data_IF_608429063203
#
_entry.id   IF_608429063203
#
_cell.length_a   1.000
_cell.length_b   1.000
_cell.length_c   1.000
_cell.angle_alpha   90.00
_cell.angle_beta   90.00
_cell.angle_gamma   90.00
#
_symmetry.space_group_name_H-M   'P 1'
#
loop_
_entity.id
_entity.type
_entity.pdbx_description
1 polymer ?
#
# COMPACT_ATOMS: atom_id res chain seq x y z
N UNK A 1 12.71 -9.38 4.65
CA UNK A 1 11.83 -9.30 4.08
C UNK A 1 12.34 -10.91 3.68
N UNK A 2 11.84 -12.38 3.19
CA UNK A 2 12.16 -13.45 1.99
C UNK A 2 12.08 -12.80 0.60
N UNK A 3 13.22 -13.48 0.32
CA UNK A 3 13.50 -12.37 -1.48
C UNK A 3 12.22 -13.06 -2.33
N UNK A 4 11.61 -14.13 -2.19
CA UNK A 4 10.25 -14.80 -2.85
C UNK A 4 9.06 -13.45 -2.65
N UNK A 5 8.81 -13.27 -1.86
CA UNK A 5 7.71 -11.78 -1.38
C UNK A 5 7.96 -11.12 -2.21
N UNK A 6 9.13 -10.24 -2.77
CA UNK A 6 9.47 -9.27 -3.14
C UNK A 6 9.61 -9.53 -4.54
N UNK A 7 9.76 -10.66 -5.33
CA UNK A 7 9.15 -11.02 -6.61
C UNK A 7 8.07 -11.04 -6.71
N UNK A 8 7.15 -11.88 -5.92
CA UNK A 8 5.87 -12.06 -5.97
C UNK A 8 5.24 -10.44 -6.09
N UNK A 9 5.28 -9.93 -4.77
CA UNK A 9 4.61 -8.23 -4.91
C UNK A 9 5.19 -7.20 -6.06
N UNK A 10 6.28 -7.65 -7.10
CA UNK A 10 7.11 -6.84 -7.75
C UNK A 10 5.89 -7.31 -9.32
N UNK A 11 6.01 -8.92 -9.10
CA UNK A 11 4.86 -9.27 -10.56
C UNK A 11 3.56 -8.84 -10.42
N UNK A 12 2.83 -8.74 -9.14
CA UNK A 12 1.23 -8.47 -9.15
C UNK A 12 1.76 -7.13 -8.83
N UNK A 13 2.30 -6.09 -8.61
CA UNK A 13 2.11 -4.45 -9.11
C UNK A 13 2.33 -4.62 -10.42
N UNK A 14 3.29 -4.99 -11.39
CA UNK A 14 3.45 -4.89 -12.63
C UNK A 14 2.00 -5.11 -13.13
N UNK A 15 1.35 -6.06 -13.15
CA UNK A 15 0.07 -6.76 -13.42
C UNK A 15 -0.77 -5.76 -12.87
N UNK A 16 -1.03 -5.10 -12.43
CA UNK A 16 -1.59 -3.98 -11.80
C UNK A 16 -1.40 -2.78 -12.59
N UNK A 17 -0.27 -2.58 -12.94
CA UNK A 17 0.14 -1.43 -13.88
C UNK A 17 -0.25 -1.08 -15.30
N UNK A 18 -0.30 -2.48 -15.56
CA UNK A 18 -0.61 -2.96 -17.22
C UNK A 18 -2.19 -3.09 -17.45
N UNK A 19 -2.94 -3.50 -16.10
CA UNK A 19 -4.60 -3.27 -16.16
C UNK A 19 -4.89 -2.40 -16.14
N UNK A 20 -4.30 -0.92 -15.23
CA UNK A 20 -4.64 0.67 -15.09
C UNK A 20 -4.27 1.53 -16.11
N UNK A 21 -3.44 1.11 -17.22
CA UNK A 21 -2.93 1.52 -18.47
C UNK A 21 -3.96 0.92 -19.37
N UNK A 22 -4.31 -0.27 -19.66
CA UNK A 22 -5.09 -0.81 -20.86
C UNK A 22 -6.74 -0.29 -20.74
N UNK A 23 -6.89 -0.03 -18.85
CA UNK A 23 -8.42 1.21 -18.63
C UNK A 23 -8.39 2.33 -19.03
N UNK A 24 -7.26 2.97 -18.74
CA UNK A 24 -6.76 4.46 -19.10
C UNK A 24 -6.87 4.45 -20.47
N UNK A 25 -5.99 3.92 -21.39
CA UNK A 25 -6.15 3.79 -23.23
C UNK A 25 -7.54 3.37 -23.51
N UNK A 26 -8.46 2.61 -23.16
CA UNK A 26 -10.00 2.28 -23.52
C UNK A 26 -11.13 3.13 -23.40
N UNK A 27 -10.92 3.38 -22.25
CA UNK A 27 -11.75 4.94 -21.32
C UNK A 27 -11.59 6.12 -22.15
N UNK A 28 -9.91 6.09 -22.59
CA UNK A 28 -9.79 7.75 -22.91
C UNK A 28 -9.69 8.15 -24.50
N UNK A 29 -9.64 6.38 -25.21
CA UNK A 29 -10.00 6.53 -26.54
C UNK A 29 -11.67 6.78 -26.91
N UNK A 30 -12.57 6.01 -25.93
CA UNK A 30 -14.02 6.05 -25.80
C UNK A 30 -14.39 7.38 -25.54
N UNK A 31 -13.84 8.33 -24.56
CA UNK A 31 -14.04 9.48 -23.98
C UNK A 31 -13.62 10.76 -25.27
N UNK A 32 -12.79 10.25 -26.05
CA UNK A 32 -12.39 11.15 -27.08
C UNK A 32 -12.92 11.58 -28.22
N UNK A 33 -13.47 9.92 -28.44
CA UNK A 33 -14.59 9.91 -29.64
C UNK A 33 -16.21 10.85 -29.61
N UNK A 34 -16.30 10.51 -28.07
CA UNK A 34 -17.33 11.22 -27.94
C UNK A 34 -17.35 12.83 -28.08
N UNK A 35 -16.47 13.27 -26.93
CA UNK A 35 -16.21 14.46 -27.70
C UNK A 35 -15.86 14.82 -29.30
N UNK A 36 -15.38 14.63 -29.81
CA UNK A 36 -15.11 14.73 -30.95
C UNK A 36 -16.81 14.51 -31.99
N UNK A 37 -17.36 13.81 -31.60
CA UNK A 37 -18.36 13.72 -31.93
C UNK A 37 -19.94 14.74 -32.04
N UNK A 38 -19.59 14.58 -30.89
CA UNK A 38 -20.41 16.59 -30.20
C UNK A 38 -19.98 17.19 -30.90
N UNK A 39 -19.17 17.35 -30.90
CA UNK A 39 -18.36 18.99 -31.41
C UNK A 39 -18.13 18.96 -33.06
N UNK A 40 -17.80 17.84 -33.67
CA UNK A 40 -18.02 17.95 -35.16
C UNK A 40 -18.76 17.72 -35.96
N UNK A 41 -19.82 17.14 -35.43
CA UNK A 41 -21.40 16.01 -36.37
C UNK A 41 -22.73 16.93 -35.54
N UNK A 42 -23.05 18.18 -36.23
CA UNK A 42 -24.51 18.08 -36.04
C UNK A 42 -25.67 17.64 -36.08
N UNK A 43 -25.57 16.55 -37.24
CA UNK A 43 -26.67 15.96 -37.14
C UNK A 43 -26.45 14.75 -36.35
N UNK A 44 -25.37 14.07 -35.55
CA UNK A 44 -25.71 13.22 -34.48
C UNK A 44 -25.96 13.46 -33.02
N UNK A 45 -26.13 14.97 -32.64
CA UNK A 45 -26.65 15.32 -31.55
C UNK A 45 -28.13 14.53 -31.19
N UNK A 46 -28.82 14.34 -31.72
CA UNK A 46 -29.95 13.93 -31.38
C UNK A 46 -29.55 12.56 -30.62
N UNK A 47 -28.76 12.05 -31.59
CA UNK A 47 -28.28 10.75 -31.17
C UNK A 47 -27.67 10.56 -29.43
N UNK A 48 -27.27 11.78 -29.28
CA UNK A 48 -26.36 11.93 -28.17
C UNK A 48 -27.47 12.20 -26.92
N UNK A 49 -27.56 11.54 -25.78
CA UNK A 49 -28.24 12.23 -24.89
C UNK A 49 -27.86 13.61 -24.47
N UNK A 50 -28.48 14.29 -24.00
CA UNK A 50 -28.16 15.73 -23.25
C UNK A 50 -27.37 15.93 -22.16
N UNK A 51 -27.79 15.03 -21.17
CA UNK A 51 -27.35 14.55 -19.58
C UNK A 51 -26.50 13.61 -19.51
N UNK A 52 -25.92 13.25 -20.38
CA UNK A 52 -24.85 12.14 -20.34
C UNK A 52 -23.83 12.11 -18.80
N UNK A 53 -24.20 11.04 -18.19
CA UNK A 53 -23.25 10.86 -16.76
C UNK A 53 -21.71 10.51 -17.54
N UNK A 54 -20.88 11.21 -17.30
CA UNK A 54 -19.49 11.64 -17.89
C UNK A 54 -18.77 11.17 -16.59
N UNK A 55 -19.25 10.78 -15.23
CA UNK A 55 -18.86 11.01 -13.99
C UNK A 55 -17.93 9.84 -14.04
N UNK A 56 -18.52 8.36 -14.51
CA UNK A 56 -18.01 7.08 -14.56
C UNK A 56 -16.90 6.92 -14.97
N UNK A 57 -16.71 7.54 -16.42
CA UNK A 57 -15.59 7.36 -17.24
C UNK A 57 -13.89 8.52 -16.63
N UNK A 58 -14.44 9.36 -15.94
CA UNK A 58 -14.15 10.20 -15.04
C UNK A 58 -13.33 9.86 -13.79
N UNK A 59 -14.08 9.30 -12.96
CA UNK A 59 -13.92 8.10 -12.40
C UNK A 59 -13.02 6.75 -12.15
N UNK A 60 -13.30 6.05 -13.48
CA UNK A 60 -12.50 4.99 -13.44
C UNK A 60 -11.19 5.66 -14.55
N UNK A 61 -10.67 6.99 -15.20
CA UNK A 61 -9.76 7.15 -15.87
C UNK A 61 -9.24 7.76 -14.60
N UNK A 62 -9.28 8.64 -13.66
CA UNK A 62 -8.87 9.34 -12.59
C UNK A 62 -8.30 8.04 -11.48
N UNK A 63 -9.05 7.45 -11.18
CA UNK A 63 -9.15 6.08 -10.11
C UNK A 63 -7.15 5.22 -10.88
N UNK A 64 -7.70 4.74 -11.88
CA UNK A 64 -6.86 3.97 -12.80
C UNK A 64 -5.28 4.76 -13.00
N UNK A 65 -5.38 6.54 -13.35
CA UNK A 65 -4.12 6.95 -12.97
C UNK A 65 -3.49 7.53 -11.61
N UNK A 66 -4.29 7.23 -10.33
CA UNK A 66 -3.84 6.88 -9.04
C UNK A 66 -3.46 5.64 -8.89
N UNK A 67 -3.97 4.58 -9.27
CA UNK A 67 -3.13 3.26 -9.01
C UNK A 67 -1.96 3.03 -9.63
N UNK A 68 -1.81 3.64 -10.94
CA UNK A 68 -0.59 3.46 -11.62
C UNK A 68 0.64 4.37 -10.81
N UNK A 69 0.31 5.50 -10.51
CA UNK A 69 1.37 6.46 -9.78
C UNK A 69 1.40 5.49 -8.15
N UNK A 70 0.68 5.56 -7.37
CA UNK A 70 0.59 4.79 -6.24
C UNK A 70 1.39 3.50 -6.66
N UNK A 71 1.22 2.48 -7.69
CA UNK A 71 2.17 1.33 -7.54
C UNK A 71 3.22 1.59 -8.26
N UNK A 72 3.77 2.38 -8.98
CA UNK A 72 5.33 2.78 -9.39
C UNK A 72 5.44 3.47 -8.34
N UNK A 73 5.21 4.62 -7.34
CA UNK A 73 5.96 4.53 -6.14
C UNK A 73 6.83 3.12 -5.39
N UNK A 74 5.26 2.13 -4.66
CA UNK A 74 5.73 0.95 -4.66
C UNK A 74 6.95 0.14 -5.24
N UNK A 75 6.94 -0.09 -6.20
CA UNK A 75 7.79 -0.44 -7.77
C UNK A 75 9.26 0.18 -7.35
N UNK A 76 9.15 1.61 -7.10
CA UNK A 76 10.72 2.44 -7.02
C UNK A 76 11.01 1.87 -5.40
N UNK A 77 10.42 1.58 -4.60
CA UNK A 77 10.40 1.87 -3.13
C UNK A 77 11.31 0.08 -3.21
N UNK A 78 10.84 -1.01 -3.94
CA UNK A 78 11.23 -2.20 -4.00
C UNK A 78 12.63 -2.65 -4.23
N UNK A 79 12.95 -1.41 -5.23
CA UNK A 79 14.53 -1.45 -6.45
C UNK A 79 15.12 -0.46 -5.18
N UNK A 80 14.70 0.30 -4.22
CA UNK A 80 15.79 1.64 -3.82
C UNK A 80 15.70 0.71 -2.28
N UNK A 81 16.77 -0.15 -2.01
CA UNK A 81 16.70 -0.51 -0.63
C UNK A 81 16.75 0.66 0.92
N UNK A 82 17.20 1.67 0.40
CA UNK A 82 17.27 2.87 1.66
C UNK A 82 15.94 3.26 1.72
N UNK A 83 15.11 2.86 1.64
CA UNK A 83 13.49 3.52 1.72
C UNK A 83 12.89 2.39 2.90
N UNK A 84 11.94 2.98 3.47
CA UNK A 84 11.09 2.32 4.69
C UNK A 84 10.27 1.67 3.94
N UNK A 85 10.44 0.72 3.67
CA UNK A 85 9.43 -0.44 2.45
C UNK A 85 8.33 -0.68 3.10
N UNK A 86 8.18 -0.97 4.21
CA UNK A 86 7.02 -1.82 5.26
C UNK A 86 5.89 -0.97 5.32
N UNK A 87 6.09 0.91 5.76
CA UNK A 87 5.25 1.84 5.62
C UNK A 87 4.78 2.47 4.56
N UNK A 88 5.84 1.95 3.47
CA UNK A 88 5.46 3.02 2.52
C UNK A 88 4.46 2.01 2.09
N UNK A 89 4.85 0.30 1.89
CA UNK A 89 3.48 -0.36 0.87
C UNK A 89 2.29 -0.63 1.32
N UNK A 90 2.16 -0.44 3.02
CA UNK A 90 1.02 -0.54 3.50
C UNK A 90 0.29 0.39 3.62
N UNK A 91 0.73 1.69 3.28
CA UNK A 91 0.34 3.04 3.08
C UNK A 91 0.05 3.11 1.35
N UNK A 92 0.52 2.78 0.60
CA UNK A 92 0.47 2.74 -1.12
C UNK A 92 -0.85 1.76 -1.16
N UNK A 93 -0.85 0.76 -0.61
CA UNK A 93 -1.70 -0.45 -0.89
C UNK A 93 -3.31 -0.29 -0.43
N UNK A 94 -2.98 0.48 0.70
CA UNK A 94 -4.34 0.70 1.32
C UNK A 94 -5.21 1.90 0.48
N UNK A 95 -4.31 2.76 0.65
CA UNK A 95 -4.80 3.86 -0.41
C UNK A 95 -5.48 3.50 -1.88
N UNK A 96 -4.43 2.33 -2.41
CA UNK A 96 -4.81 2.35 -3.71
C UNK A 96 -6.19 0.97 -3.60
N UNK A 97 -5.93 0.25 -2.69
CA UNK A 97 -7.16 -0.29 -2.52
C UNK A 97 -8.83 -0.13 -2.06
N UNK A 98 -8.65 1.06 -1.27
CA UNK A 98 -9.73 2.05 -0.97
C UNK A 98 -10.47 2.89 -1.85
N UNK A 99 -9.24 3.54 -2.82
CA UNK A 99 -9.49 4.61 -4.29
C UNK A 99 -10.72 3.51 -5.23
N UNK A 100 -9.90 2.79 -5.16
CA UNK A 100 -10.16 1.34 -6.69
C UNK A 100 -11.78 0.86 -6.03
N UNK A 101 -11.62 0.35 -4.89
CA UNK A 101 -12.93 -0.17 -3.99
C UNK A 101 -14.16 1.06 -4.26
N UNK A 102 -13.76 1.97 -4.08
CA UNK A 102 -14.97 2.97 -3.67
C UNK A 102 -15.15 3.78 -5.31
N UNK A 103 -14.35 3.52 -6.75
CA UNK A 103 -14.36 3.78 -7.80
C UNK A 103 -15.44 2.62 -8.33
N UNK A 104 -15.35 1.56 -7.84
CA UNK A 104 -16.12 0.45 -8.71
C UNK A 104 -17.61 0.45 -7.83
N UNK A 105 -17.53 1.03 -6.32
CA UNK A 105 -19.27 0.86 -5.84
C UNK A 105 -19.73 2.28 -6.59
N UNK A 106 -19.34 3.33 -6.70
CA UNK A 106 -19.90 5.00 -7.80
C UNK A 106 -20.23 4.16 -8.81
N UNK A 107 -19.54 3.16 -9.75
CA UNK A 107 -19.39 2.92 -11.55
C UNK A 107 -20.98 2.10 -11.34
N UNK A 108 -20.89 1.12 -10.41
CA UNK A 108 -21.84 0.14 -10.26
C UNK A 108 -23.32 1.05 -9.66
N UNK A 109 -23.32 1.84 -8.74
CA UNK A 109 -24.45 2.67 -8.54
C UNK A 109 -24.94 3.49 -9.76
N UNK A 110 -24.05 4.01 -10.62
CA UNK A 110 -24.20 5.35 -11.06
C UNK A 110 -24.86 4.28 -12.49
N UNK A 111 -24.45 3.21 -13.05
CA UNK A 111 -24.69 2.20 -14.00
C UNK A 111 -26.02 1.10 -13.88
N UNK A 112 -26.56 1.41 -12.62
CA UNK A 112 -27.53 0.89 -12.08
C UNK A 112 -29.10 1.89 -11.89
N UNK A 113 -28.31 2.73 -12.20
CA UNK A 113 -29.81 4.20 -12.34
C UNK A 113 -30.42 4.36 -14.24
N UNK A 114 -29.24 3.55 -15.11
CA UNK A 114 -30.15 3.31 -16.20
C UNK A 114 -31.60 2.42 -16.14
N UNK A 115 -32.45 3.06 -16.70
CA UNK A 115 -32.58 4.01 -17.74
C UNK A 115 -33.21 5.41 -17.55
N UNK A 116 -32.97 5.97 -16.41
CA UNK A 116 -32.98 7.23 -15.82
C UNK A 116 -32.28 8.28 -16.09
N UNK A 117 -30.65 7.93 -16.17
CA UNK A 117 -29.56 8.07 -16.44
C UNK A 117 -28.97 7.33 -17.14
N UNK A 118 -28.57 7.43 -18.66
CA UNK A 118 -27.81 6.52 -19.01
C UNK A 118 -26.04 7.15 -19.05
N UNK A 119 -25.06 6.13 -19.36
CA UNK A 119 -23.76 5.90 -19.36
C UNK A 119 -23.60 5.69 -20.63
N UNK A 120 -22.10 6.39 -21.26
CA UNK A 120 -21.50 6.06 -22.24
C UNK A 120 -21.18 4.40 -22.41
N UNK A 121 -21.34 3.61 -21.79
CA UNK A 121 -21.63 2.13 -21.67
C UNK A 121 -22.97 1.54 -21.88
N UNK A 122 -23.63 2.28 -20.99
CA UNK A 122 -25.55 1.31 -21.05
C UNK A 122 -25.43 2.11 -22.28
N UNK A 123 -25.85 3.37 -22.61
CA UNK A 123 -26.02 3.49 -24.13
C UNK A 123 -25.28 3.28 -25.66
N UNK A 124 -24.06 3.00 -25.57
CA UNK A 124 -23.78 2.75 -26.71
C UNK A 124 -23.90 1.16 -26.91
N UNK A 125 -23.94 0.34 -25.66
CA UNK A 125 -24.00 -0.75 -25.81
C UNK A 125 -25.89 -1.27 -25.78
N UNK A 126 -26.64 -0.50 -25.90
CA UNK A 126 -28.40 -0.56 -25.59
C UNK A 126 -28.25 -0.49 -27.58
N UNK A 127 -27.55 0.90 -28.01
CA UNK A 127 -27.51 1.06 -29.78
C UNK A 127 -26.80 -0.09 -30.82
N UNK A 128 -26.19 -0.47 -29.79
CA UNK A 128 -25.38 -2.16 -30.75
C UNK A 128 -26.08 -2.89 -30.37
N UNK A 129 -27.31 -3.20 -29.10
CA UNK A 129 -27.98 -4.47 -29.57
C UNK A 129 -29.62 -4.31 -30.22
N UNK A 130 -29.85 -2.51 -30.18
CA UNK A 130 -30.84 -2.62 -31.09
C UNK A 130 -30.76 -1.99 -32.44
N UNK A 131 -30.68 -3.22 -33.18
CA UNK A 131 -30.86 -3.50 -34.67
C UNK A 131 -32.08 -2.57 -35.47
N UNK A 132 -33.01 -2.76 -34.24
CA UNK A 132 -34.66 -2.30 -34.90
C UNK A 132 -35.12 -1.24 -34.74
N UNK A 133 -33.98 0.11 -33.88
CA UNK A 133 -35.11 1.30 -33.90
C UNK A 133 -34.41 2.61 -34.82
N UNK A 134 -35.15 2.47 -36.12
CA UNK A 134 -35.36 3.78 -37.01
C UNK A 134 -34.00 4.21 -37.12
N UNK A 135 -32.75 3.62 -37.24
CA UNK A 135 -31.76 4.20 -38.24
C UNK A 135 -30.49 2.71 -37.67
N UNK A 136 -29.84 2.40 -39.19
CA UNK A 136 -28.73 1.61 -38.82
C UNK A 136 -27.50 2.77 -37.78
N UNK A 137 -27.47 1.48 -36.45
CA UNK A 137 -26.34 2.47 -35.84
C UNK A 137 -25.16 2.73 -36.09
N UNK A 138 -24.21 3.88 -35.85
CA UNK A 138 -23.21 4.53 -36.45
C UNK A 138 -21.95 3.09 -36.76
N UNK A 139 -21.86 2.28 -36.98
CA UNK A 139 -20.83 1.15 -37.08
C UNK A 139 -20.01 1.00 -35.84
N UNK A 140 -19.33 2.16 -35.12
CA UNK A 140 -18.38 2.92 -34.10
C UNK A 140 -18.84 2.47 -32.88
N UNK A 141 -20.61 2.44 -32.60
CA UNK A 141 -20.97 2.36 -31.34
C UNK A 141 -21.07 0.59 -30.82
N UNK A 142 -20.35 -0.34 -31.55
CA UNK A 142 -20.21 -2.09 -31.32
C UNK A 142 -19.17 -1.90 -30.56
N UNK A 143 -18.03 -1.00 -31.64
CA UNK A 143 -17.06 -1.16 -31.01
C UNK A 143 -16.11 0.04 -29.55
N UNK A 144 -17.55 0.79 -29.24
CA UNK A 144 -17.42 1.72 -28.56
C UNK A 144 -17.79 1.39 -27.14
N UNK A 145 -19.09 0.07 -26.99
CA UNK A 145 -19.65 -0.90 -26.37
C UNK A 145 -18.93 -1.48 -25.74
N UNK A 146 -18.04 -2.66 -26.96
CA UNK A 146 -16.76 -3.64 -26.42
C UNK A 146 -15.28 -2.73 -25.40
N UNK A 147 -15.29 -1.80 -26.00
CA UNK A 147 -14.50 -1.14 -25.44
C UNK A 147 -14.44 -0.54 -23.60
N UNK A 148 -15.61 0.38 -23.65
CA UNK A 148 -16.71 0.85 -22.15
C UNK A 148 -16.76 -0.46 -21.52
N UNK A 149 -17.02 -1.80 -22.11
CA UNK A 149 -17.36 -2.94 -21.70
C UNK A 149 -16.16 -3.77 -20.60
N UNK A 150 -14.76 -3.68 -21.68
CA UNK A 150 -13.70 -4.18 -20.82
C UNK A 150 -12.97 -3.03 -20.10
N UNK A 151 -13.25 -1.65 -20.06
CA UNK A 151 -12.99 -1.02 -19.29
C UNK A 151 -13.27 -1.11 -17.37
N UNK A 152 -14.78 -1.34 -17.58
CA UNK A 152 -15.64 -1.52 -16.64
C UNK A 152 -15.28 -2.93 -15.93
N UNK A 153 -15.42 -3.99 -16.75
CA UNK A 153 -15.13 -5.32 -15.80
C UNK A 153 -13.43 -5.38 -15.61
N UNK A 154 -12.92 -4.92 -16.42
CA UNK A 154 -10.86 -4.78 -15.54
C UNK A 154 -11.19 -4.54 -14.31
N UNK A 155 -12.19 -3.19 -13.83
CA UNK A 155 -11.93 -2.95 -12.68
C UNK A 155 -11.96 -3.95 -11.39
N UNK A 156 -13.04 -4.94 -11.97
CA UNK A 156 -13.16 -5.76 -11.06
C UNK A 156 -11.29 -6.75 -10.67
N UNK A 157 -10.76 -7.35 -11.69
CA UNK A 157 -9.78 -7.99 -11.33
C UNK A 157 -8.47 -7.25 -11.07
N UNK A 158 -8.69 -5.83 -11.33
CA UNK A 158 -7.83 -4.76 -10.67
C UNK A 158 -8.03 -4.06 -8.93
N UNK A 159 -9.12 -4.74 -9.20
CA UNK A 159 -9.94 -4.45 -7.49
C UNK A 159 -9.06 -5.95 -6.55
N UNK A 160 -9.03 -6.80 -7.20
CA UNK A 160 -8.72 -8.44 -6.69
C UNK A 160 -7.24 -8.14 -6.63
N UNK A 161 -6.62 -7.56 -7.60
CA UNK A 161 -4.57 -7.24 -7.41
C UNK A 161 -4.85 -6.60 -6.21
N UNK A 162 -5.51 -5.63 -6.04
CA UNK A 162 -5.20 -4.57 -4.85
C UNK A 162 -5.60 -4.85 -3.55
N UNK A 163 -6.44 -6.26 -3.85
CA UNK A 163 -6.89 -6.44 -2.31
C UNK A 163 -5.30 -7.23 -2.19
N UNK A 164 -4.96 -8.35 -2.89
CA UNK A 164 -3.32 -9.17 -2.78
C UNK A 164 -2.96 -8.35 -2.87
N UNK A 165 -2.27 -7.31 -3.25
CA UNK A 165 -1.24 -6.56 -2.51
C UNK A 165 -1.14 -5.95 -1.04
N UNK A 166 -2.57 -5.42 -0.85
CA UNK A 166 -2.51 -4.95 0.96
C UNK A 166 -2.81 -5.73 1.85
N UNK A 167 -3.02 -7.38 1.36
CA UNK A 167 -2.81 -8.69 1.75
C UNK A 167 -1.60 -9.05 2.11
N UNK A 168 -0.76 -8.82 1.12
CA UNK A 168 0.78 -8.89 1.44
C UNK A 168 1.53 -8.19 2.04
N UNK A 169 0.72 -7.03 2.38
CA UNK A 169 1.26 -5.68 3.01
C UNK A 169 1.17 -6.38 4.58
N UNK A 170 -0.21 -6.70 4.83
CA UNK A 170 -0.54 -6.91 6.15
C UNK A 170 -0.25 -8.18 6.65
N UNK A 171 0.62 -9.07 5.73
CA UNK A 171 1.83 -10.44 6.13
C UNK A 171 3.06 -9.94 6.88
N UNK A 172 3.41 -9.18 6.32
CA UNK A 172 4.57 -8.74 6.32
C UNK A 172 4.72 -7.80 7.31
N UNK A 173 3.47 -6.58 8.00
CA UNK A 173 3.38 -6.27 9.09
C UNK A 173 3.32 -6.88 10.24
N UNK A 174 2.35 -7.97 10.19
CA UNK A 174 2.18 -8.63 11.51
C UNK A 174 3.46 -9.97 11.67
N UNK A 175 4.13 -9.99 10.69
CA UNK A 175 5.34 -11.12 10.99
C UNK A 175 6.26 -10.23 11.80
N UNK A 176 6.50 -8.74 10.87
CA UNK A 176 7.80 -7.76 12.10
C UNK A 176 7.00 -7.54 13.08
N UNK A 177 6.17 -7.00 13.37
CA UNK A 177 5.22 -7.08 15.00
C UNK A 177 5.50 -8.10 15.66
N UNK A 178 5.39 -9.03 15.12
CA UNK A 178 5.41 -10.46 16.19
C UNK A 178 6.76 -10.97 16.65
N UNK A 179 7.80 -10.67 15.58
CA UNK A 179 9.17 -10.69 15.97
C UNK A 179 9.91 -9.46 16.66
N UNK A 180 9.65 -8.65 16.85
CA UNK A 180 9.70 -7.27 17.55
C UNK A 180 9.26 -7.56 19.06
N UNK A 181 8.32 -8.13 19.31
CA UNK A 181 7.47 -8.41 20.70
C UNK A 181 7.83 -9.31 21.02
N UNK A 182 8.77 -10.72 20.52
CA UNK A 182 9.36 -11.58 20.82
C UNK A 182 10.58 -11.06 21.16
N UNK A 183 11.37 -10.57 20.66
CA UNK A 183 12.93 -10.06 20.83
C UNK A 183 12.61 -8.73 21.56
N UNK A 184 11.42 -7.86 22.30
CA UNK A 184 11.64 -7.66 23.48
C UNK A 184 11.49 -8.16 24.57
N UNK A 185 10.86 -9.67 25.01
CA UNK A 185 9.94 -10.21 25.69
C UNK A 185 11.74 -11.09 25.84
N UNK A 186 12.80 -10.92 25.06
CA UNK A 186 13.85 -12.21 25.04
C UNK A 186 14.88 -11.01 26.07
N UNK A 187 14.65 -9.95 25.69
CA UNK A 187 15.97 -8.45 26.30
C UNK A 187 15.21 -8.36 27.90
N UNK A 188 14.09 -8.04 28.06
CA UNK A 188 13.27 -8.05 29.03
C UNK A 188 14.07 -9.64 30.18
N UNK A 189 13.59 -10.72 29.38
CA UNK A 189 14.19 -11.87 30.46
C UNK A 189 15.45 -11.79 30.68
N UNK A 190 16.59 -11.32 29.58
CA UNK A 190 17.92 -10.88 30.13
C UNK A 190 18.33 -10.47 31.26
N UNK A 191 17.77 -8.59 30.83
CA UNK A 191 17.89 -7.83 31.83
C UNK A 191 17.23 -8.41 33.74
N UNK A 192 16.06 -8.89 33.37
CA UNK A 192 15.46 -9.31 34.65
C UNK A 192 16.68 -10.59 35.01
N UNK A 193 17.41 -11.34 34.68
CA UNK A 193 18.45 -12.10 34.75
C UNK A 193 19.64 -11.94 35.43
N UNK A 194 20.46 -10.49 34.83
CA UNK A 194 21.40 -10.05 35.45
C UNK A 194 21.03 -9.41 36.54
N UNK A 195 20.08 -8.55 36.92
CA UNK A 195 19.47 -7.68 37.87
C UNK A 195 19.61 -9.22 39.41
N UNK A 196 19.39 -10.12 39.29
CA UNK A 196 19.28 -11.31 40.18
C UNK A 196 20.92 -11.64 40.55
N UNK A 197 21.62 -11.90 39.55
CA UNK A 197 23.25 -12.22 39.59
C UNK A 197 23.72 -10.58 40.65
N UNK A 198 23.37 -9.94 40.47
CA UNK A 198 24.23 -8.47 40.96
C UNK A 198 23.79 -8.59 42.27
N UNK A 199 22.59 -8.42 42.39
CA UNK A 199 22.50 -8.76 43.95
C UNK A 199 23.61 -9.79 44.46
N UNK A 200 23.28 -11.14 44.07
CA UNK A 200 24.12 -12.11 44.89
C UNK A 200 25.16 -12.18 44.91
N UNK A 201 25.81 -11.62 44.06
CA UNK A 201 27.64 -11.37 43.84
C UNK A 201 27.82 -10.19 45.13
N UNK A 202 26.92 -9.27 45.17
CA UNK A 202 26.86 -7.85 46.01
C UNK A 202 26.69 -8.42 46.85
N UNK A 203 26.18 -9.92 47.81
CA UNK A 203 25.53 -10.28 49.28
C UNK A 203 26.93 -11.15 48.93
N UNK A 204 27.55 -11.63 48.68
CA UNK A 204 28.45 -12.69 48.65
C UNK A 204 29.81 -11.41 49.05
N UNK A 205 30.04 -10.78 48.97
CA UNK A 205 31.25 -9.54 48.32
C UNK A 205 30.90 -9.19 49.96
N UNK A 206 29.72 -8.15 50.57
CA UNK A 206 29.92 -8.00 51.73
C UNK A 206 30.26 -8.97 53.04
N UNK A 207 29.70 -10.63 52.76
CA UNK A 207 29.92 -11.37 53.69
C UNK A 207 31.62 -11.93 53.86
N UNK A 208 31.90 -11.73 52.64
CA UNK A 208 33.15 -11.92 52.60
C UNK A 208 34.40 -10.65 52.94
N UNK A 209 33.52 -9.17 52.99
CA UNK A 209 34.31 -8.11 53.68
C UNK A 209 34.38 -8.20 54.89
N UNK A 210 33.12 -8.43 55.51
CA UNK A 210 33.03 -8.59 57.28
C UNK A 210 33.80 -9.61 57.53
N UNK A 211 34.40 -10.84 57.28
CA UNK A 211 34.97 -12.40 57.50
C UNK A 211 36.15 -11.62 57.36
N UNK A 212 36.89 -10.82 56.59
CA UNK A 212 38.27 -10.16 56.13
C UNK A 212 38.54 -9.06 57.52
N UNK A 213 37.64 -8.47 58.26
CA UNK A 213 37.80 -7.30 58.75
C UNK A 213 38.54 -7.81 60.40
N UNK A 214 37.61 -8.98 60.66
CA UNK A 214 38.66 -9.52 62.14
C UNK A 214 39.66 -10.53 62.36
N UNK A 215 40.62 -10.47 60.55
CA UNK A 215 42.07 -10.92 60.44
C UNK A 215 43.08 -10.45 60.35
N UNK A 216 43.34 -9.06 60.98
CA UNK A 216 44.41 -8.30 60.13
C UNK A 216 45.20 -6.75 61.02
N UNK A 217 44.93 -6.86 62.09
CA UNK A 217 46.06 -5.78 62.82
C UNK A 217 47.44 -6.11 61.65
N UNK A 218 47.16 -4.71 61.26
CA UNK A 218 48.97 -4.43 60.53
C UNK A 218 48.56 -2.53 59.65
N UNK A 219 48.23 -2.07 60.06
CA UNK A 219 47.71 -0.98 59.50
C UNK A 219 49.03 0.30 59.11
N UNK A 220 49.43 0.16 58.09
CA UNK A 220 50.28 0.55 56.94
C UNK A 220 49.66 2.10 56.74
N UNK A 221 49.66 2.94 57.21
CA UNK A 221 49.13 4.70 56.51
C UNK A 221 50.40 4.87 55.40
N UNK A 222 49.23 5.31 54.12
CA UNK A 222 49.83 5.91 52.52
C UNK A 222 49.46 7.64 53.02
N UNK A 223 50.54 8.14 52.96
CA UNK A 223 50.16 9.70 52.88
C UNK A 223 51.03 9.86 52.07
N UNK A 224 50.56 11.30 51.10
CA UNK A 224 50.58 12.23 49.61
C UNK A 224 51.26 13.57 50.49
N UNK A 225 52.53 13.98 50.02
CA UNK A 225 52.72 15.42 50.58
C UNK A 225 52.51 16.44 49.77
N UNK A 226 52.71 17.32 49.83
CA UNK A 226 52.02 18.65 48.50
C UNK A 226 52.81 18.84 47.56
N UNK A 227 53.93 17.84 47.58
CA UNK A 227 54.61 18.08 46.22
C UNK A 227 54.42 16.71 45.11
N UNK A 228 53.54 15.83 45.71
CA UNK A 228 52.99 14.87 44.87
C UNK A 228 53.79 13.49 45.28
N UNK A 229 54.33 12.81 45.98
CA UNK A 229 55.24 12.38 46.21
C UNK A 229 54.32 11.37 47.40
N UNK A 230 54.41 9.54 47.12
CA UNK A 230 53.91 8.98 48.11
C UNK A 230 54.94 8.30 48.78
N UNK A 231 54.61 8.21 50.29
CA UNK A 231 55.44 7.72 51.33
C UNK A 231 54.22 6.66 52.02
N UNK A 232 55.19 5.54 52.75
CA UNK A 232 54.91 4.05 53.12
C UNK A 232 55.18 4.06 54.65
N UNK A 233 54.36 4.42 55.50
CA UNK A 233 55.22 4.24 56.97
C UNK A 233 54.93 2.75 57.40
N UNK A 234 55.65 2.40 57.86
CA UNK A 234 55.37 0.98 58.01
C UNK A 234 55.70 0.64 59.54
#
# INVERSE_FOLDING_TARGET
>A
MPSYLRASTLGVTALSICLALAVIGTAGRSLHVYYHQQHSNPWLLPLWPGHFDSQELQLLIGSSCAVVVLNAILAVALLVPALPFNTLNLATTLLSTLITALTLAFTTIINHRAPGKDTLQTWTCRWSSSQTLQGSPPSQFQGLCTKTRFAYYTTIPLLLLQILLFAFALCNAFSTRSSSHRQNRALEKVGSGDDMQLRDVSSTRNLTFEAKQESGSGRSRIWRDENGYYGVET
#
